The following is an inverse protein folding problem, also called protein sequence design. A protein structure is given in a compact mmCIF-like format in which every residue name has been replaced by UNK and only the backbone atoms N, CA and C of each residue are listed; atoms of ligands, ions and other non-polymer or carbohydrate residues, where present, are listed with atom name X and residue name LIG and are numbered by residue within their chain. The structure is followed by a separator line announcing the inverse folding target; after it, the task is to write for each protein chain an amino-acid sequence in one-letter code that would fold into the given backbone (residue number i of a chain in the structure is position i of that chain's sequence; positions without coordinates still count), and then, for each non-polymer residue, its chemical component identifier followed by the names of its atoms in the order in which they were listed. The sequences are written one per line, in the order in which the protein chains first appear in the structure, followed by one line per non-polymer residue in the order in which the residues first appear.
data_IF_352224727728
#
_entry.id   IF_352224727728
#
_cell.length_a   1.000
_cell.length_b   1.000
_cell.length_c   1.000
_cell.angle_alpha   90.00
_cell.angle_beta   90.00
_cell.angle_gamma   90.00
#
_symmetry.space_group_name_H-M   'P 1'
#
loop_
_entity.id
_entity.type
_entity.pdbx_description
1 polymer ?
#
# COMPACT_ATOMS: atom_id res chain seq x y z
N UNK A 1 -0.26 27.68 -1.21
CA UNK A 1 0.18 26.58 -0.70
C UNK A 1 1.43 25.95 -0.45
N UNK A 2 2.51 26.53 -0.86
CA UNK A 2 3.74 26.34 -0.44
C UNK A 2 3.97 26.26 1.06
N UNK A 3 4.17 27.84 2.23
CA UNK A 3 3.89 27.84 3.20
C UNK A 3 3.03 27.00 3.92
N UNK A 4 1.67 26.71 3.34
CA UNK A 4 0.50 25.37 4.28
C UNK A 4 1.77 24.01 4.23
N UNK A 5 2.63 23.49 3.18
CA UNK A 5 2.74 22.32 2.60
C UNK A 5 4.14 22.38 3.95
N UNK A 6 5.02 23.35 3.88
CA UNK A 6 6.04 23.17 4.81
C UNK A 6 6.06 23.05 6.26
N UNK A 7 4.60 23.97 6.85
CA UNK A 7 4.16 23.82 8.24
C UNK A 7 3.27 22.94 8.30
N UNK A 8 2.71 21.63 7.51
CA UNK A 8 1.98 20.98 7.95
C UNK A 8 2.29 19.69 7.00
N UNK A 9 2.59 19.17 6.19
CA UNK A 9 3.27 18.50 5.59
C UNK A 9 4.56 18.04 6.03
N UNK A 10 5.51 18.59 5.63
CA UNK A 10 6.91 18.38 5.32
C UNK A 10 7.50 18.34 6.83
N UNK A 11 6.61 18.43 7.95
CA UNK A 11 7.03 17.93 9.27
C UNK A 11 6.85 16.44 9.85
N UNK A 12 5.77 16.32 8.55
CA UNK A 12 5.41 14.81 8.67
C UNK A 12 6.82 14.09 7.78
N UNK A 13 7.82 14.41 7.11
CA UNK A 13 9.05 13.30 6.90
C UNK A 13 9.30 13.25 8.17
N UNK A 14 10.51 11.95 7.84
CA UNK A 14 11.19 11.51 8.55
C UNK A 14 12.66 12.23 8.86
N UNK A 15 13.24 12.73 9.39
CA UNK A 15 14.52 13.43 9.57
C UNK A 15 15.39 12.44 8.83
N UNK A 16 16.74 12.42 7.48
CA UNK A 16 17.51 11.66 7.14
C UNK A 16 17.88 10.90 8.20
N UNK A 17 18.86 11.62 8.82
CA UNK A 17 18.99 11.09 10.48
C UNK A 17 18.59 10.02 11.60
N UNK A 18 17.50 9.93 11.25
CA UNK A 18 16.57 8.97 11.56
C UNK A 18 15.69 7.80 10.89
N UNK A 19 16.20 8.13 9.46
CA UNK A 19 15.84 6.89 8.80
C UNK A 19 16.51 6.04 8.83
N UNK A 20 15.27 4.77 8.79
CA UNK A 20 16.13 3.10 9.12
C UNK A 20 16.25 2.99 7.50
N UNK A 21 17.44 1.85 7.51
CA UNK A 21 17.73 0.97 6.21
C UNK A 21 17.32 -0.67 6.17
N UNK A 22 17.69 -1.26 5.30
CA UNK A 22 17.35 -2.41 5.53
C UNK A 22 18.39 -3.35 6.07
N UNK A 23 19.06 -3.03 6.00
CA UNK A 23 20.91 -3.60 6.87
C UNK A 23 20.19 -2.86 8.54
N UNK A 24 19.20 -2.53 8.64
CA UNK A 24 18.85 -2.11 10.83
C UNK A 24 18.13 -3.65 11.23
N UNK A 25 17.28 -4.26 9.94
CA UNK A 25 16.44 -5.39 10.40
C UNK A 25 16.69 -7.06 9.51
N UNK A 26 18.17 -6.81 8.94
CA UNK A 26 18.37 -7.87 8.10
C UNK A 26 19.65 -8.65 8.45
N UNK A 27 19.98 -9.53 8.35
CA UNK A 27 21.31 -10.19 8.66
C UNK A 27 22.11 -9.38 7.76
N UNK A 28 23.59 -9.12 8.48
CA UNK A 28 24.76 -8.31 8.00
C UNK A 28 25.64 -8.68 7.34
N UNK A 29 25.48 -8.56 5.85
CA UNK A 29 26.60 -9.41 4.98
C UNK A 29 28.11 -8.81 5.41
N UNK A 30 28.26 -7.84 6.13
CA UNK A 30 29.80 -7.34 6.42
C UNK A 30 29.84 -8.17 8.05
N UNK A 31 29.13 -9.10 8.14
CA UNK A 31 29.57 -9.50 9.94
C UNK A 31 29.85 -11.32 9.52
N UNK A 32 30.87 -11.56 10.22
CA UNK A 32 31.45 -13.04 10.53
C UNK A 32 29.91 -14.10 10.79
N UNK A 33 29.33 -13.37 11.19
CA UNK A 33 28.38 -14.33 11.79
C UNK A 33 27.04 -14.09 10.59
N UNK A 34 27.32 -13.70 9.63
CA UNK A 34 26.06 -13.41 8.70
C UNK A 34 25.61 -14.92 8.08
N UNK A 35 26.17 -15.88 7.86
CA UNK A 35 25.65 -17.26 7.47
C UNK A 35 24.56 -17.86 8.59
N UNK A 36 25.06 -17.55 9.77
CA UNK A 36 24.32 -18.07 11.08
C UNK A 36 23.26 -17.38 10.99
N UNK A 37 23.42 -15.99 10.79
CA UNK A 37 21.42 -15.20 11.22
C UNK A 37 20.56 -15.35 9.75
N UNK A 38 21.29 -15.34 8.61
CA UNK A 38 21.00 -16.10 7.36
C UNK A 38 19.82 -17.43 7.63
N UNK A 39 20.60 -18.62 8.59
CA UNK A 39 20.16 -19.69 8.74
C UNK A 39 18.44 -19.62 9.42
N UNK A 40 19.06 -18.88 10.67
CA UNK A 40 18.44 -18.52 11.88
C UNK A 40 16.82 -17.75 11.37
N UNK A 41 17.12 -16.86 10.26
CA UNK A 41 16.09 -15.87 9.31
C UNK A 41 15.43 -17.37 8.50
N UNK A 42 15.44 -18.01 7.72
CA UNK A 42 15.03 -19.45 7.32
C UNK A 42 14.60 -19.88 7.79
N UNK A 43 14.89 -20.44 9.67
CA UNK A 43 14.59 -21.46 10.06
C UNK A 43 13.03 -20.55 10.74
N UNK A 44 13.18 -19.86 11.00
CA UNK A 44 11.61 -18.71 11.58
C UNK A 44 10.68 -18.82 10.35
N UNK A 45 11.19 -17.91 9.12
CA UNK A 45 10.52 -17.89 7.82
C UNK A 45 9.84 -19.34 7.37
N UNK A 46 10.43 -20.69 7.70
CA UNK A 46 9.66 -21.89 7.58
C UNK A 46 8.24 -22.04 8.42
N UNK A 47 7.90 -21.54 9.66
CA UNK A 47 6.85 -21.37 10.49
C UNK A 47 6.16 -20.62 10.13
N UNK A 48 6.04 -19.58 8.86
CA UNK A 48 5.06 -18.69 8.40
C UNK A 48 4.47 -19.73 7.59
N UNK A 49 3.46 -19.76 7.07
CA UNK A 49 2.00 -20.32 6.19
C UNK A 49 2.64 -19.77 4.66
N UNK A 50 2.33 -20.29 3.71
CA UNK A 50 2.83 -19.87 2.40
C UNK A 50 1.86 -18.87 1.95
N UNK A 51 0.40 -18.89 2.30
CA UNK A 51 -0.83 -17.59 2.02
C UNK A 51 0.09 -16.46 2.55
N UNK A 52 1.21 -16.50 3.62
CA UNK A 52 1.32 -15.04 4.16
C UNK A 52 2.79 -14.38 3.31
N UNK A 53 3.19 -15.94 2.42
CA UNK A 53 4.48 -15.25 1.55
C UNK A 53 3.81 -14.80 0.32
N UNK A 54 2.70 -15.25 -0.16
CA UNK A 54 1.60 -14.49 -1.46
C UNK A 54 1.28 -13.52 -1.12
N UNK A 55 1.16 -12.75 0.08
CA UNK A 55 0.73 -11.79 0.49
C UNK A 55 1.74 -10.41 0.10
N UNK A 56 2.76 -11.16 0.87
CA UNK A 56 4.05 -10.33 0.97
C UNK A 56 4.46 -9.87 -0.12
N UNK A 57 4.58 -11.25 -1.48
CA UNK A 57 5.37 -10.94 -2.66
C UNK A 57 3.63 -9.42 -3.29
N UNK A 58 2.63 -9.44 -3.05
CA UNK A 58 2.50 -8.44 -3.88
C UNK A 58 2.23 -7.26 -3.42
N UNK A 59 2.23 -7.03 -1.77
CA UNK A 59 3.14 -6.21 -1.16
C UNK A 59 4.30 -5.45 -1.49
N UNK A 60 5.33 -6.25 -1.63
CA UNK A 60 6.84 -6.01 -2.30
C UNK A 60 6.18 -5.23 -3.56
N UNK A 61 5.92 -5.50 -4.35
CA UNK A 61 5.40 -5.65 -5.61
C UNK A 61 4.94 -3.75 -5.72
N UNK A 62 4.02 -3.73 -4.70
CA UNK A 62 3.25 -2.52 -4.87
C UNK A 62 4.09 -1.23 -4.44
N UNK A 63 4.84 -1.70 -3.41
CA UNK A 63 5.85 -0.51 -2.73
C UNK A 63 7.43 -0.37 -3.57
N UNK A 64 7.94 -1.71 -4.56
CA UNK A 64 8.64 -1.24 -5.66
C UNK A 64 7.97 -0.55 -6.72
N UNK A 65 7.43 -0.59 -7.40
CA UNK A 65 6.61 0.40 -8.00
C UNK A 65 6.24 1.86 -7.84
N UNK A 66 6.38 2.33 -6.55
CA UNK A 66 6.31 3.48 -6.00
C UNK A 66 7.12 4.44 -6.76
N UNK A 67 8.38 4.35 -6.79
CA UNK A 67 9.13 5.30 -7.32
C UNK A 67 9.06 5.33 -8.78
N UNK A 68 8.31 4.66 -9.67
CA UNK A 68 7.96 5.26 -10.96
C UNK A 68 7.17 6.26 -10.97
N UNK A 69 5.95 6.54 -9.90
CA UNK A 69 5.36 7.68 -9.91
C UNK A 69 6.15 8.50 -9.46
N UNK A 70 7.29 9.14 -8.77
CA UNK A 70 8.08 10.15 -8.94
C UNK A 70 8.46 10.87 -10.49
N UNK A 71 8.64 9.75 -11.55
CA UNK A 71 8.34 10.72 -12.88
C UNK A 71 7.29 11.13 -13.08
N UNK A 72 5.78 11.00 -12.71
CA UNK A 72 4.54 11.46 -13.03
C UNK A 72 4.36 12.99 -12.15
N UNK A 73 4.92 12.62 -10.99
CA UNK A 73 4.71 14.07 -10.28
C UNK A 73 5.64 14.87 -10.39
N UNK A 74 6.84 14.40 -11.11
CA UNK A 74 7.37 15.63 -10.96
C UNK A 74 7.02 16.53 -12.30
N UNK A 75 6.35 16.28 -13.09
CA UNK A 75 5.23 16.47 -14.51
C UNK A 75 4.23 17.80 -13.59
N UNK A 76 3.86 17.59 -12.18
CA UNK A 76 2.44 18.07 -12.16
C UNK A 76 2.90 19.81 -12.02
N UNK A 77 1.96 20.50 -12.29
CA UNK A 77 1.85 22.20 -12.16
C UNK A 77 2.43 22.48 -10.64
N UNK A 78 2.29 21.77 -9.55
CA UNK A 78 2.25 22.48 -8.17
C UNK A 78 3.86 21.83 -8.04
N UNK A 79 4.15 20.58 -8.32
CA UNK A 79 5.63 20.27 -8.08
C UNK A 79 7.16 20.18 -9.20
N UNK A 80 6.63 20.29 -10.34
CA UNK A 80 7.67 20.83 -11.68
C UNK A 80 9.03 20.42 -10.68
N UNK A 81 9.16 19.03 -10.40
CA UNK A 81 10.67 18.98 -10.15
C UNK A 81 11.54 18.05 -11.49
N UNK A 82 11.21 18.63 -13.02
CA UNK A 82 11.91 18.09 -14.18
C UNK A 82 13.39 17.39 -13.49
N UNK A 83 14.28 18.63 -12.94
CA UNK A 83 16.15 18.00 -12.30
C UNK A 83 16.28 17.12 -11.07
N UNK A 84 14.83 17.23 -10.19
CA UNK A 84 14.85 16.10 -8.91
C UNK A 84 15.60 17.49 -8.15
N UNK A 85 15.66 18.61 -8.24
CA UNK A 85 16.51 19.41 -7.35
C UNK A 85 15.65 20.63 -6.93
N UNK A 86 14.49 20.80 -7.43
CA UNK A 86 14.03 22.02 -6.65
C UNK A 86 13.42 22.32 -5.46
N UNK A 87 13.44 23.28 -5.07
CA UNK A 87 13.50 23.86 -3.33
C UNK A 87 11.66 23.77 -3.19
N UNK A 88 10.49 23.65 -3.95
CA UNK A 88 9.12 23.74 -3.84
C UNK A 88 9.07 22.76 -2.48
N UNK A 89 8.34 23.49 -1.87
CA UNK A 89 7.80 22.47 -0.91
C UNK A 89 7.13 20.94 -1.25
N UNK A 90 6.48 20.86 -2.67
CA UNK A 90 5.92 19.88 -2.65
C UNK A 90 6.80 18.48 -3.29
N UNK A 91 7.94 19.68 -4.07
CA UNK A 91 9.08 18.80 -5.02
C UNK A 91 10.35 18.25 -3.33
N UNK A 92 10.33 18.70 -2.90
CA UNK A 92 10.86 17.74 -1.36
C UNK A 92 10.21 16.72 -0.48
N UNK A 93 7.98 17.25 -0.59
CA UNK A 93 8.24 15.98 0.09
C UNK A 93 7.58 14.81 -0.83
N UNK A 94 7.36 15.01 -2.27
CA UNK A 94 7.50 14.10 -3.32
C UNK A 94 8.78 13.41 -3.58
N UNK A 95 9.73 13.82 -3.65
CA UNK A 95 11.23 13.02 -3.38
C UNK A 95 11.17 12.63 -1.97
N UNK A 96 10.96 13.05 -0.62
CA UNK A 96 11.27 12.29 0.28
C UNK A 96 10.44 10.95 1.01
N UNK A 97 9.44 11.46 0.54
CA UNK A 97 8.04 10.19 0.63
C UNK A 97 9.00 8.96 -0.43
N UNK A 98 9.05 9.58 -1.87
CA UNK A 98 9.90 8.38 -2.34
C UNK A 98 10.18 7.61 -1.85
N UNK A 99 11.45 8.57 -1.61
CA UNK A 99 12.66 7.75 -0.78
C UNK A 99 12.30 6.84 0.55
N UNK A 100 11.30 6.95 0.95
CA UNK A 100 11.20 6.05 2.18
C UNK A 100 10.18 5.02 1.59
N UNK A 101 9.20 5.06 0.71
CA UNK A 101 8.84 4.33 0.17
C UNK A 101 9.98 3.48 -0.63
N UNK A 102 10.65 3.52 -1.12
CA UNK A 102 11.78 2.91 -1.75
C UNK A 102 12.24 2.03 -1.21
N UNK A 103 12.65 2.37 0.04
CA UNK A 103 13.13 1.13 1.46
C UNK A 103 12.53 0.62 1.97
N UNK A 104 10.77 0.95 1.92
CA UNK A 104 9.62 -0.28 2.18
C UNK A 104 10.51 -1.54 1.41
N UNK A 105 9.91 -0.83 -0.30
CA UNK A 105 9.72 -2.52 -0.95
C UNK A 105 11.59 -2.76 -1.36
N UNK A 106 12.33 -2.31 -0.94
CA UNK A 106 13.52 -2.97 -0.54
C UNK A 106 13.73 -3.62 0.54
N UNK A 107 13.32 -3.58 1.68
CA UNK A 107 13.06 -4.29 2.94
C UNK A 107 12.84 -5.48 2.78
N UNK A 108 11.74 -5.40 1.50
CA UNK A 108 10.39 -6.72 1.54
C UNK A 108 11.30 -7.69 1.09
N UNK A 109 11.56 -6.95 -0.46
CA UNK A 109 12.24 -7.68 -1.46
C UNK A 109 13.58 -8.27 -0.95
N UNK A 110 14.89 -7.74 0.02
CA UNK A 110 15.50 -8.63 0.71
C UNK A 110 15.05 -9.49 1.50
N UNK A 111 14.15 -9.28 2.39
CA UNK A 111 13.46 -9.98 3.32
C UNK A 111 12.81 -11.67 2.95
N UNK A 112 12.17 -11.22 2.04
CA UNK A 112 11.92 -12.53 0.76
C UNK A 112 12.57 -13.48 0.44
N UNK A 113 13.94 -12.66 -0.34
CA UNK A 113 15.11 -13.44 -0.92
C UNK A 113 15.55 -13.61 -0.14
N UNK A 114 16.19 -13.41 1.23
CA UNK A 114 16.81 -14.13 2.23
C UNK A 114 16.04 -15.02 3.36
N UNK A 115 14.61 -15.07 3.16
CA UNK A 115 14.03 -16.08 3.73
C UNK A 115 14.41 -17.53 3.05
N UNK A 116 14.51 -17.43 1.55
CA UNK A 116 14.37 -18.65 0.71
C UNK A 116 12.95 -19.18 0.61
N UNK A 117 11.94 -18.75 0.78
CA UNK A 117 10.34 -19.18 0.83
C UNK A 117 10.06 -18.66 -0.59
N UNK A 118 10.45 -17.88 -1.26
CA UNK A 118 9.88 -16.99 -2.66
C UNK A 118 10.92 -16.89 -3.55
N UNK A 119 10.80 -17.57 -4.71
CA UNK A 119 11.53 -17.77 -6.03
C UNK A 119 11.49 -15.78 -6.64
N UNK A 120 12.62 -15.41 -6.26
CA UNK A 120 12.44 -14.02 -6.85
C UNK A 120 13.14 -13.48 -8.43
N UNK A 121 13.61 -14.81 -8.60
CA UNK A 121 13.16 -15.16 -10.66
C UNK A 121 12.05 -14.88 -10.94
N UNK A 122 11.10 -15.46 -10.38
CA UNK A 122 9.94 -14.87 -10.62
C UNK A 122 9.71 -14.01 -10.63
N UNK A 123 9.19 -13.25 -9.96
CA UNK A 123 8.98 -11.58 -9.54
C UNK A 123 9.81 -11.03 -11.03
N UNK A 124 10.65 -11.04 -11.35
CA UNK A 124 11.44 -10.26 -12.75
C UNK A 124 10.37 -10.47 -13.60
N UNK A 125 9.14 -10.91 -13.15
CA UNK A 125 8.19 -11.02 -14.80
C UNK A 125 6.96 -10.44 -13.96
N UNK A 126 6.67 -9.93 -12.71
CA UNK A 126 5.68 -9.42 -12.01
C UNK A 126 5.93 -8.01 -11.77
N UNK A 127 5.84 -7.33 -12.78
CA UNK A 127 6.02 -5.59 -12.25
C UNK A 127 4.71 -4.92 -12.53
N UNK A 128 4.23 -4.56 -11.68
CA UNK A 128 3.16 -3.13 -11.07
C UNK A 128 3.70 -1.81 -10.50
N UNK A 129 2.70 -1.26 -10.01
CA UNK A 129 2.77 0.08 -9.20
C UNK A 129 1.39 0.88 -8.18
N UNK A 130 2.06 0.59 -7.07
CA UNK A 130 1.18 1.58 -6.06
C UNK A 130 0.81 0.62 -4.34
N UNK A 131 1.11 1.78 -3.44
CA UNK A 131 1.04 0.41 -1.89
C UNK A 131 -0.16 0.96 -1.42
N UNK A 132 -0.39 -0.60 -0.38
CA UNK A 132 -1.48 -0.76 0.39
C UNK A 132 -0.76 -1.10 1.54
N UNK A 133 -0.93 -0.85 3.04
CA UNK A 133 -0.62 -0.81 4.43
C UNK A 133 -1.08 -2.40 4.89
N UNK A 134 -0.09 -3.08 5.16
CA UNK A 134 -0.31 -4.59 5.95
C UNK A 134 -0.91 -4.55 6.93
N UNK A 135 -1.98 -5.25 6.98
CA UNK A 135 -2.78 -5.80 8.32
C UNK A 135 -2.09 -7.34 8.80
N UNK A 136 -1.15 -7.53 8.53
CA UNK A 136 -0.70 -9.00 9.11
C UNK A 136 -0.88 -8.99 10.48
N UNK A 137 -1.21 -9.75 11.24
CA UNK A 137 -1.82 -10.23 12.57
C UNK A 137 -0.21 -10.39 13.14
N UNK A 138 -0.04 -9.29 13.95
CA UNK A 138 1.28 -8.95 15.38
C UNK A 138 1.22 -10.53 16.09
N UNK A 139 1.04 -11.53 16.02
CA UNK A 139 0.98 -12.65 17.02
C UNK A 139 2.00 -13.65 16.31
N UNK A 140 2.40 -13.78 15.30
CA UNK A 140 3.23 -14.78 14.50
C UNK A 140 4.37 -15.31 15.37
N UNK A 141 4.72 -14.51 16.05
CA UNK A 141 6.11 -14.66 16.82
C UNK A 141 7.54 -15.11 16.48
N UNK A 142 7.63 -14.01 14.96
CA UNK A 142 8.70 -13.60 14.79
C UNK A 142 8.87 -12.06 14.85
N UNK A 143 10.29 -12.28 15.50
CA UNK A 143 10.34 -10.53 15.91
C UNK A 143 10.44 -9.35 14.94
N UNK A 144 11.52 -10.48 14.06
CA UNK A 144 11.82 -9.55 12.80
C UNK A 144 11.12 -9.78 11.74
N UNK A 145 10.37 -10.00 11.01
CA UNK A 145 8.64 -9.68 10.43
C UNK A 145 7.98 -8.68 11.21
N UNK A 146 7.93 -8.99 12.25
CA UNK A 146 6.74 -8.00 13.05
C UNK A 146 7.08 -7.30 13.39
N UNK A 147 8.58 -6.43 13.33
CA UNK A 147 9.74 -5.10 13.37
C UNK A 147 9.34 -4.42 11.80
N UNK A 148 9.70 -5.52 11.17
CA UNK A 148 9.55 -5.03 9.62
C UNK A 148 8.28 -4.70 9.25
N UNK A 149 7.34 -5.11 9.19
CA UNK A 149 6.07 -4.73 9.33
C UNK A 149 5.70 -3.36 9.86
N UNK A 150 6.03 -3.62 11.36
CA UNK A 150 5.28 -2.51 12.74
C UNK A 150 6.34 -0.54 11.86
N UNK A 151 7.46 -0.98 11.50
CA UNK A 151 8.06 0.14 11.22
C UNK A 151 8.07 0.65 9.98
N UNK A 152 7.50 -0.07 8.71
CA UNK A 152 6.75 -0.17 7.34
C UNK A 152 5.48 1.05 7.77
N UNK A 153 4.23 0.06 8.72
CA UNK A 153 3.12 0.72 9.16
C UNK A 153 2.90 2.25 10.06
N UNK A 154 4.44 2.20 10.66
CA UNK A 154 4.67 3.85 11.43
C UNK A 154 5.31 4.89 10.44
N UNK A 155 5.89 4.43 9.36
CA UNK A 155 5.89 5.17 7.75
C UNK A 155 4.83 5.61 7.18
N UNK A 156 3.88 4.62 7.04
CA UNK A 156 2.52 5.05 6.11
C UNK A 156 1.25 5.81 7.14
N UNK A 157 1.68 5.25 8.86
CA UNK A 157 1.05 6.03 9.07
C UNK A 157 1.21 7.79 8.88
N UNK A 158 2.23 8.11 8.90
CA UNK A 158 2.50 9.63 8.21
C UNK A 158 2.57 9.77 7.20
N UNK A 159 2.35 9.36 5.90
CA UNK A 159 1.91 8.91 4.86
C UNK A 159 0.29 9.48 4.81
N UNK A 160 -0.65 8.34 5.49
CA UNK A 160 -1.86 8.78 5.41
C UNK A 160 -2.37 10.35 6.08
N UNK A 161 -1.52 10.70 7.16
CA UNK A 161 -2.12 11.97 7.72
C UNK A 161 -1.73 13.00 6.55
N UNK A 162 -0.73 13.06 5.87
CA UNK A 162 -0.50 13.90 5.08
C UNK A 162 -1.10 14.07 3.84
N UNK A 163 -1.52 12.81 3.34
CA UNK A 163 -2.63 12.88 2.40
C UNK A 163 -4.36 13.23 2.87
N UNK A 164 -4.74 12.91 4.39
CA UNK A 164 -5.65 13.52 4.74
C UNK A 164 -5.67 14.50 4.97
N UNK A 165 -4.75 15.36 5.05
CA UNK A 165 -4.33 17.04 5.73
C UNK A 165 -5.06 17.36 4.09
N UNK A 166 -3.66 17.19 3.40
CA UNK A 166 -3.83 17.58 1.63
C UNK A 166 -5.61 17.69 1.70
N UNK A 167 -6.19 16.77 1.59
CA UNK A 167 -7.70 16.47 0.70
C UNK A 167 -8.67 17.52 2.35
N UNK A 168 -8.61 17.56 2.95
CA UNK A 168 -8.94 18.42 3.99
C UNK A 168 -8.85 19.76 3.48
N UNK A 169 -7.34 20.31 3.15
CA UNK A 169 -7.31 21.61 2.92
C UNK A 169 -7.69 21.71 1.13
N UNK A 170 -7.96 20.60 0.44
CA UNK A 170 -8.82 20.98 -0.65
C UNK A 170 -10.31 21.47 -0.88
N UNK A 171 -10.70 20.28 0.32
CA UNK A 171 -11.87 20.74 0.74
C UNK A 171 -12.45 22.29 1.47
N UNK A 172 -11.07 22.95 2.00
CA UNK A 172 -11.30 24.02 2.84
C UNK A 172 -11.23 25.42 1.30
N UNK A 173 -10.90 24.85 0.16
CA UNK A 173 -10.60 25.79 -1.02
C UNK A 173 -11.69 25.78 -1.78
N UNK A 174 -11.74 24.33 -2.24
CA UNK A 174 -12.45 24.24 -3.07
C UNK A 174 -13.54 23.20 -2.62
N UNK A 175 -14.12 23.17 -1.74
CA UNK A 175 -15.43 21.88 -1.59
C UNK A 175 -16.01 21.47 -2.79
N UNK A 176 -16.25 22.22 -3.85
CA UNK A 176 -17.17 21.46 -5.03
C UNK A 176 -16.62 20.27 -5.66
N UNK A 177 -15.23 21.14 -6.22
CA UNK A 177 -14.68 20.34 -6.98
C UNK A 177 -13.88 19.43 -6.53
N UNK A 178 -13.76 19.23 -5.30
CA UNK A 178 -12.56 18.13 -4.17
C UNK A 178 -13.89 16.87 -4.10
N UNK A 179 -15.55 17.37 -3.87
CA UNK A 179 -16.12 16.18 -3.54
C UNK A 179 -16.32 15.43 -4.71
N UNK A 180 -16.21 16.07 -6.27
CA UNK A 180 -16.37 16.01 -7.47
C UNK A 180 -15.58 14.77 -7.82
N UNK A 181 -14.35 15.12 -7.55
CA UNK A 181 -12.78 14.75 -7.88
C UNK A 181 -12.66 13.31 -6.88
N UNK A 182 -13.27 13.05 -5.43
CA UNK A 182 -13.50 12.61 -4.69
C UNK A 182 -14.27 10.75 -5.27
N UNK A 183 -15.41 11.83 -5.66
CA UNK A 183 -16.43 10.51 -6.24
C UNK A 183 -15.88 9.72 -7.85
N UNK A 184 -15.14 10.71 -8.65
CA UNK A 184 -14.67 10.28 -9.88
C UNK A 184 -13.36 9.41 -9.64
N UNK A 185 -12.61 9.67 -8.37
CA UNK A 185 -12.22 8.23 -7.87
C UNK A 185 -12.32 6.83 -7.49
N UNK A 186 -13.20 7.48 -6.78
CA UNK A 186 -13.95 6.65 -6.08
C UNK A 186 -14.77 5.08 -7.35
N UNK A 187 -15.61 5.87 -8.19
CA UNK A 187 -16.01 5.43 -9.60
C UNK A 187 -14.78 4.48 -10.11
N UNK A 188 -13.85 5.05 -10.34
CA UNK A 188 -12.81 4.60 -11.19
C UNK A 188 -12.13 3.32 -10.99
N UNK A 189 -12.54 2.95 -9.57
CA UNK A 189 -12.25 1.69 -9.03
C UNK A 189 -10.59 1.00 -9.20
N UNK A 190 -10.15 2.30 -8.85
CA UNK A 190 -8.15 2.31 -8.55
C UNK A 190 -7.75 1.25 -7.72
N UNK A 191 -7.74 0.30 -8.42
CA UNK A 191 -7.00 -1.17 -7.32
C UNK A 191 -5.70 -1.09 -7.10
N UNK A 192 -4.79 -1.93 -6.69
CA UNK A 192 -3.31 -1.87 -6.29
C UNK A 192 -2.71 -2.23 -7.10
N UNK A 193 -1.48 -1.43 -7.55
CA UNK A 193 -0.50 -1.74 -8.55
C UNK A 193 -0.52 -3.34 -8.85
N UNK A 194 -0.35 -4.23 -7.88
CA UNK A 194 -0.38 -5.39 -7.82
C UNK A 194 -1.61 -6.00 -8.76
N UNK A 195 -2.53 -5.40 -9.45
CA UNK A 195 -3.18 -5.92 -10.31
C UNK A 195 -2.77 -6.23 -11.70
N UNK A 196 -1.38 -5.49 -11.76
CA UNK A 196 -0.92 -5.91 -12.96
C UNK A 196 0.37 -6.99 -13.22
N UNK A 197 0.12 -7.71 -12.26
CA UNK A 197 1.13 -8.79 -11.70
C UNK A 197 0.47 -10.39 -12.54
N UNK A 198 2.10 -10.40 -13.45
CA UNK A 198 1.77 -11.33 -14.35
C UNK A 198 2.69 -12.85 -14.27
N UNK A 199 2.63 -13.69 -14.69
CA UNK A 199 3.73 -15.02 -14.08
C UNK A 199 3.52 -15.89 -15.31
N UNK A 200 2.86 -15.87 -16.44
CA UNK A 200 2.55 -16.93 -18.08
C UNK A 200 1.83 -17.49 -17.38
N UNK A 201 1.92 -17.94 -16.29
CA UNK A 201 1.27 -19.16 -15.78
C UNK A 201 -0.75 -19.19 -15.40
N UNK A 202 -0.78 -18.36 -14.80
CA UNK A 202 -2.02 -17.99 -14.18
C UNK A 202 -2.61 -16.51 -14.95
N UNK A 203 -3.73 -16.63 -15.90
CA UNK A 203 -4.18 -15.22 -16.51
C UNK A 203 -4.82 -14.71 -15.15
N UNK A 204 -5.26 -15.25 -14.23
CA UNK A 204 -6.33 -14.36 -13.30
C UNK A 204 -5.56 -14.21 -11.76
N UNK A 205 -3.84 -14.08 -12.21
CA UNK A 205 -3.35 -13.96 -10.92
C UNK A 205 -3.77 -13.50 -9.64
N UNK A 206 -4.29 -11.89 -9.91
CA UNK A 206 -4.20 -11.00 -8.86
C UNK A 206 -5.44 -11.12 -8.80
N UNK A 207 -6.28 -11.78 -9.33
CA UNK A 207 -8.04 -12.29 -8.60
C UNK A 207 -7.84 -13.22 -7.53
N UNK A 208 -6.62 -13.99 -8.13
CA UNK A 208 -6.07 -15.65 -6.59
C UNK A 208 -5.41 -15.13 -6.08
N UNK A 209 -4.53 -13.56 -5.66
CA UNK A 209 -4.05 -13.35 -5.19
C UNK A 209 -4.91 -12.48 -4.43
N UNK A 210 -5.63 -11.71 -4.45
CA UNK A 210 -6.98 -10.71 -3.55
C UNK A 210 -7.49 -11.85 -3.06
N UNK A 211 -8.03 -13.29 -3.59
CA UNK A 211 -8.60 -13.85 -2.76
C UNK A 211 -8.00 -14.23 -1.49
N UNK A 212 -6.91 -14.95 -2.15
CA UNK A 212 -5.76 -14.87 -0.42
C UNK A 212 -5.71 -13.99 0.45
N UNK A 213 -5.45 -12.87 -0.04
CA UNK A 213 -5.56 -11.13 0.79
C UNK A 213 -6.42 -11.17 1.64
N UNK A 214 -7.67 -11.10 0.93
CA UNK A 214 -9.15 -11.12 1.91
C UNK A 214 -9.25 -12.00 2.77
N UNK A 215 -9.03 -13.60 2.44
CA UNK A 215 -9.29 -14.66 3.04
C UNK A 215 -8.35 -14.54 4.59
N UNK A 216 -7.01 -13.96 4.27
CA UNK A 216 -6.26 -14.08 5.30
C UNK A 216 -6.34 -12.68 6.36
N UNK A 217 -7.59 -11.61 5.80
CA UNK A 217 -8.04 -10.49 6.73
C UNK A 217 -6.86 -9.53 6.30
N UNK A 218 -6.06 -9.45 5.51
CA UNK A 218 -4.86 -8.63 5.21
C UNK A 218 -5.23 -6.77 4.68
N UNK A 219 -6.61 -7.48 3.34
CA UNK A 219 -7.24 -6.27 3.29
C UNK A 219 -8.47 -7.04 2.74
N UNK A 220 -9.67 -6.47 3.23
CA UNK A 220 -11.30 -6.64 2.85
C UNK A 220 -11.84 -5.70 2.45
N UNK A 221 -13.07 -5.82 1.67
CA UNK A 221 -14.23 -4.86 1.17
C UNK A 221 -14.76 -4.23 2.27
N UNK A 222 -14.80 -4.61 3.50
CA UNK A 222 -14.79 -4.25 4.92
C UNK A 222 -13.95 -3.02 5.20
N UNK A 223 -12.62 -3.38 5.17
CA UNK A 223 -11.58 -2.30 5.60
C UNK A 223 -11.85 -1.27 4.34
N UNK A 224 -11.87 -1.72 3.33
CA UNK A 224 -12.39 -0.29 2.36
C UNK A 224 -13.18 0.78 2.51
N UNK A 225 -14.75 -0.12 3.19
CA UNK A 225 -15.76 0.49 3.44
C UNK A 225 -15.81 1.26 4.72
N UNK A 226 -14.81 1.16 5.54
CA UNK A 226 -14.04 1.68 6.74
C UNK A 226 -13.80 2.79 6.93
N UNK A 227 -12.85 2.59 6.15
CA UNK A 227 -11.90 3.87 5.58
C UNK A 227 -12.52 4.89 4.99
N UNK A 228 -13.29 4.57 3.87
CA UNK A 228 -14.20 5.50 3.34
C UNK A 228 -15.47 6.57 4.04
N UNK A 229 -16.45 5.77 5.06
CA UNK A 229 -16.70 5.92 6.00
C UNK A 229 -15.79 6.64 6.64
N UNK A 230 -14.52 6.81 7.30
CA UNK A 230 -14.02 7.29 8.13
C UNK A 230 -13.39 8.94 7.13
N UNK A 231 -13.06 8.51 6.01
CA UNK A 231 -12.26 9.70 5.28
C UNK A 231 -13.83 10.69 4.77
N UNK A 232 -15.04 10.33 5.11
CA UNK A 232 -16.22 11.29 4.65
C UNK A 232 -16.64 11.70 6.13
N UNK A 233 -17.09 11.41 7.31
CA UNK A 233 -16.54 11.50 8.05
C UNK A 233 -15.79 12.57 9.05
N UNK A 234 -14.44 12.29 8.43
CA UNK A 234 -13.27 13.09 8.51
C UNK A 234 -13.33 14.43 8.24
N UNK A 235 -13.49 14.82 6.67
CA UNK A 235 -13.93 15.58 5.59
C UNK A 235 -14.81 16.21 5.85
N UNK A 236 -15.94 15.74 6.93
CA UNK A 236 -17.39 16.12 6.93
C UNK A 236 -18.43 16.85 5.44
N UNK A 237 -17.73 15.68 4.69
CA UNK A 237 -18.79 15.66 3.40
C UNK A 237 -20.30 15.51 3.30
N UNK A 238 -20.49 15.08 4.05
CA UNK A 238 -22.07 15.46 4.60
C UNK A 238 -22.94 16.18 4.67
N UNK A 239 -21.59 17.42 5.56
CA UNK A 239 -22.12 18.57 5.85
C UNK A 239 -21.71 19.56 4.98
N UNK A 240 -21.45 19.30 3.93
CA UNK A 240 -21.26 20.02 2.66
C UNK A 240 -22.31 20.78 2.13
N UNK A 241 -22.20 22.54 2.03
CA UNK A 241 -23.35 23.40 1.06
C UNK A 241 -22.93 24.06 0.14
N UNK A 242 -23.95 24.67 -0.25
CA UNK A 242 -23.61 25.29 -1.94
C UNK A 242 -22.62 24.57 -2.94
N UNK A 243 -23.13 23.57 -2.61
CA UNK A 243 -22.41 22.39 -4.07
C UNK A 243 -23.38 22.90 -5.55
N UNK A 244 -22.55 23.02 -6.53
CA UNK A 244 -23.38 22.71 -7.87
C UNK A 244 -23.92 21.48 -8.05
N UNK A 245 -25.10 20.55 -8.72
CA UNK A 245 -25.47 19.59 -9.12
C UNK A 245 -24.75 18.51 -9.44
N UNK A 246 -23.43 19.09 -9.64
CA UNK A 246 -22.63 18.10 -9.80
C UNK A 246 -21.88 17.64 -8.58
N UNK A 247 -21.49 18.38 -8.02
CA UNK A 247 -21.08 18.66 -6.74
C UNK A 247 -21.76 17.81 -5.27
N UNK A 248 -23.38 17.93 -5.47
CA UNK A 248 -24.48 17.08 -4.78
C UNK A 248 -24.68 15.79 -5.47
N UNK A 249 -24.38 15.43 -6.39
CA UNK A 249 -24.60 14.20 -6.62
C UNK A 249 -23.44 13.15 -6.32
N UNK A 250 -21.99 13.85 -6.24
CA UNK A 250 -20.79 13.47 -5.90
C UNK A 250 -20.83 13.24 -4.32
N UNK A 251 -21.34 14.05 -3.83
CA UNK A 251 -21.27 13.61 -2.21
C UNK A 251 -22.59 13.02 -1.80
N UNK A 252 -23.71 13.08 -2.61
CA UNK A 252 -24.70 11.57 -2.04
C UNK A 252 -23.84 10.59 -2.53
N UNK A 253 -23.04 10.10 -3.76
CA UNK A 253 -22.36 8.78 -4.20
C UNK A 253 -21.56 8.31 -3.30
N UNK A 254 -20.45 9.62 -2.41
CA UNK A 254 -19.48 8.52 -1.78
C UNK A 254 -20.11 8.76 -0.65
N UNK A 255 -21.35 9.58 0.10
CA UNK A 255 -21.76 9.09 1.13
C UNK A 255 -22.75 7.74 1.22
N UNK A 256 -22.89 7.48 0.22
CA UNK A 256 -23.46 5.98 -0.17
C UNK A 256 -23.21 5.11 -0.36
N UNK A 257 -21.70 5.10 -0.39
CA UNK A 257 -20.79 3.46 -0.90
C UNK A 257 -20.06 3.14 -0.08
N UNK A 258 -20.37 3.30 0.79
CA UNK A 258 -19.45 2.32 2.23
C UNK A 258 -20.63 1.44 2.54
N UNK A 259 -21.96 1.83 2.80
CA UNK A 259 -23.10 0.83 3.10
C UNK A 259 -23.23 -0.24 1.96
N UNK A 260 -23.29 0.26 0.56
CA UNK A 260 -23.10 -0.18 -1.02
C UNK A 260 -22.63 -1.88 -0.94
N UNK A 261 -21.07 -1.42 -0.63
CA UNK A 261 -19.98 -2.11 -0.47
C UNK A 261 -19.84 -3.16 0.19
N UNK A 262 -20.58 -3.20 1.92
CA UNK A 262 -20.74 -3.82 2.69
C UNK A 262 -21.73 -4.47 2.64
N UNK A 263 -22.92 -4.21 1.68
CA UNK A 263 -24.08 -5.38 1.31
C UNK A 263 -24.00 -6.52 0.20
N UNK A 264 -22.64 -6.01 -0.79
CA UNK A 264 -22.07 -6.58 -1.57
C UNK A 264 -21.23 -7.88 -1.29
N UNK A 265 -20.49 -7.27 -0.21
CA UNK A 265 -19.57 -8.72 0.36
C UNK A 265 -20.47 -9.51 1.34
N UNK A 266 -21.44 -8.84 2.29
CA UNK A 266 -22.23 -9.94 2.55
C UNK A 266 -22.72 -11.09 1.78
N UNK A 267 -23.32 -10.58 0.40
CA UNK A 267 -23.94 -11.57 -0.73
C UNK A 267 -22.54 -12.42 -1.20
N UNK A 268 -21.80 -11.56 -1.37
CA UNK A 268 -20.57 -12.61 -1.78
C UNK A 268 -19.85 -13.42 -0.90
N UNK A 269 -19.56 -13.83 0.69
CA UNK A 269 -19.18 -14.31 1.52
C UNK A 269 -20.39 -15.70 1.75
N UNK A 270 -22.07 -14.77 1.32
CA UNK A 270 -22.76 -16.50 1.41
C UNK A 270 -23.04 -17.11 0.47
N UNK A 271 -21.93 -17.32 -0.49
CA UNK A 271 -21.51 -17.55 -1.86
C UNK A 271 -20.35 -18.54 -1.39
N UNK A 272 -19.22 -18.18 -1.19
CA UNK A 272 -17.72 -18.87 -1.23
C UNK A 272 -17.63 -20.00 0.06
N UNK A 273 -18.45 -20.67 -0.10
CA UNK A 273 -18.18 -22.36 0.71
C UNK A 273 -17.27 -23.42 0.44
N UNK A 274 -16.73 -23.03 -0.78
CA UNK A 274 -16.05 -23.85 -1.08
C UNK A 274 -15.02 -23.00 -2.53
N UNK A 275 -13.76 -22.69 -1.64
CA UNK A 275 -12.74 -22.30 -2.40
C UNK A 275 -11.38 -23.15 -2.74
N UNK A 276 -10.76 -23.53 -3.69
CA UNK A 276 -10.06 -24.21 -4.76
C UNK A 276 -8.68 -23.98 -3.97
N UNK A 277 -7.74 -24.63 -3.97
CA UNK A 277 -6.26 -24.40 -3.67
C UNK A 277 -5.87 -24.63 -5.41
N UNK A 278 -5.02 -23.64 -5.58
CA UNK A 278 -4.21 -23.35 -6.64
C UNK A 278 -2.69 -23.09 -6.20
N UNK A 279 -1.91 -23.20 -7.34
CA UNK A 279 -0.27 -23.07 -7.26
C UNK A 279 0.16 -21.23 -7.13
N UNK A 280 1.09 -20.90 -7.09
CA UNK A 280 1.49 -19.89 -6.86
C UNK A 280 2.62 -20.14 -7.80
N UNK A 281 3.29 -19.77 -8.48
CA UNK A 281 4.90 -19.43 -9.42
C UNK A 281 5.72 -19.52 -8.18
N UNK A 282 5.52 -18.01 -7.74
CA UNK A 282 6.78 -17.57 -7.19
C UNK A 282 6.95 -17.78 -5.53
N UNK A 283 6.48 -18.83 -4.84
CA UNK A 283 6.31 -19.53 -3.83
C UNK A 283 6.75 -21.27 -4.95
N UNK A 284 7.69 -21.13 -5.36
CA UNK A 284 7.67 -22.65 -5.96
C UNK A 284 6.88 -23.29 -6.39
N UNK A 285 5.33 -23.01 -6.72
CA UNK A 285 4.15 -23.53 -7.00
C UNK A 285 3.60 -24.59 -6.23
N UNK A 286 3.95 -24.19 -5.00
CA UNK A 286 2.84 -24.82 -3.70
C UNK A 286 1.78 -23.96 -4.04
N UNK A 287 0.59 -24.81 -3.64
CA UNK A 287 -0.88 -24.78 -3.32
C UNK A 287 -1.29 -24.02 -2.16
N UNK A 288 -2.13 -22.96 -2.40
CA UNK A 288 -2.54 -22.61 -1.40
C UNK A 288 -3.84 -22.17 -2.00
N UNK A 289 -4.98 -22.30 -0.92
CA UNK A 289 -6.58 -22.19 -0.80
C UNK A 289 -6.74 -20.78 -0.63
N UNK A 290 -7.89 -20.60 -1.93
CA UNK A 290 -8.48 -19.43 -2.06
C UNK A 290 -9.39 -19.09 -1.01
#
# INVERSE_FOLDING_TARGET
MDGWVENNILTLLKPVEKSWQPQDFLPDAASDGFDEQVKELRKRAKEIPDDYFVSLVGDMITEEALPTYQTLLNTLDGVRDETGASLTSWAIWTRAWTAEENRHGDLLNQYLYLSGRVDIRQKGQLSSPIGIQLGLPWNMGIPSLAQICGTVASDEKSHEIAYSKIVEKLFEIDPDGTVVAFAEMMKKKITMPAHLMYDEHDLNLFEHFSAVAQRLGVYTANDYADILEFLVDRWKVQELTGLSAEGRKAQEYVCLLAPRIRKVEERAQARSKRAPSIPFSWIFGREVKL
#
